data_IF_612878634583
#
_entry.id   IF_612878634583
#
_cell.length_a   1.000
_cell.length_b   1.000
_cell.length_c   1.000
_cell.angle_alpha   90.00
_cell.angle_beta   90.00
_cell.angle_gamma   90.00
#
_symmetry.space_group_name_H-M   'P 1'
#
loop_
_entity.id
_entity.type
_entity.pdbx_description
1 polymer ?
#
# COMPACT_ATOMS: atom_id res chain seq x y z
N UNK A 1 -6.48 -24.26 14.42
CA UNK A 1 -6.36 -23.03 13.69
C UNK A 1 -4.84 -22.33 14.20
N UNK A 2 -4.28 -22.28 14.52
CA UNK A 2 -2.51 -21.44 14.41
C UNK A 2 -2.84 -20.54 13.58
N UNK A 3 -3.36 -19.20 14.54
CA UNK A 3 -3.06 -18.00 13.83
C UNK A 3 -1.57 -17.57 14.23
N UNK A 4 -1.28 -17.72 12.40
CA UNK A 4 0.43 -17.65 12.43
C UNK A 4 1.20 -16.54 12.51
N UNK A 5 0.63 -15.42 13.00
CA UNK A 5 1.44 -14.24 13.15
C UNK A 5 0.83 -13.58 14.29
N UNK A 6 1.80 -13.04 15.36
CA UNK A 6 1.50 -12.10 16.55
C UNK A 6 1.17 -10.69 15.89
N UNK A 7 -0.25 -10.28 16.12
CA UNK A 7 -0.56 -8.58 15.60
C UNK A 7 0.90 -8.02 15.92
N UNK A 8 1.45 -7.40 15.34
CA UNK A 8 2.35 -6.46 15.47
C UNK A 8 1.73 -5.13 15.85
N UNK A 9 1.53 -4.77 16.67
CA UNK A 9 1.32 -3.33 17.41
C UNK A 9 2.02 -2.13 17.06
N UNK A 10 3.02 -2.64 17.08
CA UNK A 10 4.17 -1.46 16.51
C UNK A 10 4.25 -1.61 14.99
N UNK A 11 3.93 -0.58 14.03
CA UNK A 11 3.74 0.04 13.21
C UNK A 11 5.82 0.60 12.83
N UNK A 12 6.57 -0.23 12.19
CA UNK A 12 8.02 -0.20 13.00
C UNK A 12 7.81 1.12 11.98
N UNK A 13 9.12 1.94 12.57
CA UNK A 13 9.33 3.23 12.24
C UNK A 13 9.42 3.35 11.01
N UNK A 14 10.17 2.81 10.20
CA UNK A 14 10.13 2.25 8.26
C UNK A 14 8.64 2.54 7.60
N UNK A 15 7.93 1.96 7.97
CA UNK A 15 6.30 2.10 7.87
C UNK A 15 5.65 3.26 8.34
N UNK A 16 5.81 4.06 9.24
CA UNK A 16 5.91 5.16 9.41
C UNK A 16 6.26 5.96 8.55
N UNK A 17 7.53 6.45 8.39
CA UNK A 17 8.06 6.74 7.58
C UNK A 17 7.60 6.67 6.17
N UNK A 18 7.36 5.45 5.98
CA UNK A 18 6.70 5.20 4.37
C UNK A 18 5.48 5.72 4.33
N UNK A 19 4.32 5.87 5.25
CA UNK A 19 3.01 6.60 5.31
C UNK A 19 3.10 7.88 5.22
N UNK A 20 4.06 9.02 6.18
CA UNK A 20 4.75 10.45 5.64
C UNK A 20 5.02 10.65 4.17
N UNK A 21 5.71 9.84 3.73
CA UNK A 21 6.38 10.03 2.38
C UNK A 21 5.26 10.25 1.22
N UNK A 22 4.28 8.94 1.80
CA UNK A 22 2.59 8.15 0.53
C UNK A 22 1.89 9.55 0.95
N UNK A 23 1.81 10.21 2.16
CA UNK A 23 1.00 11.55 2.10
C UNK A 23 1.81 12.71 1.97
N UNK A 24 2.96 13.24 2.02
CA UNK A 24 3.80 14.06 0.94
C UNK A 24 3.61 13.72 -0.25
N UNK A 25 3.71 12.56 -1.09
CA UNK A 25 3.96 12.27 -2.36
C UNK A 25 2.32 12.61 -3.06
N UNK A 26 2.26 13.04 -3.93
CA UNK A 26 0.89 13.16 -4.34
C UNK A 26 1.02 11.85 -5.63
N UNK A 27 -0.44 11.25 -5.92
CA UNK A 27 -0.41 10.15 -6.59
C UNK A 27 -1.89 10.71 -6.91
N UNK A 28 -1.91 9.73 -8.56
CA UNK A 28 -3.50 9.40 -8.66
C UNK A 28 -3.97 7.87 -9.01
N UNK A 29 -5.31 7.69 -8.74
CA UNK A 29 -5.76 6.18 -9.26
C UNK A 29 -5.75 6.37 -10.53
N UNK A 30 -5.32 5.61 -11.41
CA UNK A 30 -5.86 5.83 -13.07
C UNK A 30 -6.75 5.27 -13.45
N UNK A 31 -6.49 3.71 -12.51
CA UNK A 31 -7.54 2.72 -12.97
C UNK A 31 -7.95 1.52 -11.99
N UNK A 32 -9.44 1.37 -11.68
CA UNK A 32 -9.22 -0.50 -10.90
C UNK A 32 -9.43 -1.31 -12.08
N UNK A 33 -8.44 -2.41 -12.36
CA UNK A 33 -8.62 -3.38 -13.28
C UNK A 33 -9.82 -4.14 -12.61
N UNK A 34 -9.63 -4.58 -11.52
CA UNK A 34 -10.60 -5.57 -10.22
C UNK A 34 -10.63 -4.96 -8.99
N UNK A 35 -11.71 -5.70 -7.97
CA UNK A 35 -11.75 -5.47 -6.63
C UNK A 35 -10.45 -5.49 -5.97
N UNK A 36 -9.26 -6.11 -6.22
CA UNK A 36 -8.03 -6.30 -5.45
C UNK A 36 -7.23 -5.63 -6.43
N UNK A 37 -7.41 -5.05 -7.68
CA UNK A 37 -6.38 -4.71 -8.65
C UNK A 37 -6.03 -2.74 -8.81
N UNK A 38 -5.01 -2.20 -8.61
CA UNK A 38 -4.85 -0.93 -9.09
C UNK A 38 -4.60 -0.68 -9.98
N UNK A 39 -3.89 0.57 -10.90
CA UNK A 39 -3.10 1.05 -11.28
C UNK A 39 -3.38 2.61 -11.07
N UNK A 40 -2.08 2.64 -10.10
CA UNK A 40 -1.94 4.19 -9.83
C UNK A 40 -0.40 4.76 -10.57
N UNK A 41 -0.21 6.18 -10.69
CA UNK A 41 0.78 6.63 -10.81
C UNK A 41 0.57 8.16 -10.14
N UNK A 42 2.13 8.48 -9.86
CA UNK A 42 2.99 9.56 -9.53
C UNK A 42 3.11 10.74 -10.01
N UNK A 43 2.61 12.01 -9.46
CA UNK A 43 2.64 13.37 -9.83
C UNK A 43 4.18 13.37 -10.34
N UNK A 44 4.32 14.05 -11.51
CA UNK A 44 5.40 14.30 -12.29
C UNK A 44 6.37 12.53 -12.71
N UNK A 45 5.44 11.21 -13.00
CA UNK A 45 5.95 10.27 -13.02
C UNK A 45 4.86 9.79 -14.60
N UNK A 46 5.10 9.45 -15.65
CA UNK A 46 4.65 8.53 -16.32
C UNK A 46 4.53 7.62 -16.32
N UNK A 47 5.25 6.83 -15.54
CA UNK A 47 5.18 5.74 -15.08
C UNK A 47 4.15 5.16 -14.21
N UNK A 48 3.29 4.05 -14.93
CA UNK A 48 2.03 3.40 -14.01
C UNK A 48 2.27 2.11 -13.54
N UNK A 49 2.26 2.65 -11.88
CA UNK A 49 2.42 1.14 -11.21
C UNK A 49 1.23 0.14 -10.83
N UNK A 50 1.28 -0.85 -11.00
CA UNK A 50 0.37 -1.94 -11.11
C UNK A 50 0.10 -2.45 -9.56
N UNK A 51 -0.52 -2.04 -8.74
CA UNK A 51 -0.18 -2.77 -7.05
C UNK A 51 -1.93 -3.55 -7.16
N UNK A 52 -1.52 -4.66 -5.97
CA UNK A 52 -2.52 -5.57 -6.31
C UNK A 52 -2.37 -5.76 -4.54
N UNK A 53 -3.91 -5.97 -4.06
CA UNK A 53 -4.24 -6.20 -2.42
C UNK A 53 -4.92 -7.02 -2.75
N UNK A 54 -4.08 -8.62 -2.64
CA UNK A 54 -4.82 -9.93 -2.59
C UNK A 54 -4.56 -10.69 -1.30
N UNK A 55 -3.97 -12.07 -1.11
CA UNK A 55 -3.96 -12.52 -0.43
C UNK A 55 -2.34 -11.94 0.23
N UNK A 56 -1.53 -11.46 -0.91
CA UNK A 56 -0.43 -10.98 -0.84
C UNK A 56 -0.49 -9.56 -1.52
N UNK A 57 0.51 -8.56 -1.06
CA UNK A 57 0.45 -7.70 -1.37
C UNK A 57 1.57 -6.97 -1.92
N UNK A 58 1.46 -6.97 -3.70
CA UNK A 58 2.50 -6.63 -4.54
C UNK A 58 2.20 -5.57 -5.49
N UNK A 59 3.53 -4.72 -5.46
CA UNK A 59 3.61 -3.52 -6.29
C UNK A 59 5.05 -4.07 -7.95
N UNK A 60 4.22 -3.47 -8.66
CA UNK A 60 5.17 -3.24 -10.20
C UNK A 60 6.07 -2.37 -9.87
N UNK A 61 6.56 -1.45 -8.76
CA UNK A 61 7.62 -0.78 -8.46
C UNK A 61 8.84 -1.61 -8.43
N UNK A 62 9.16 -2.98 -8.07
CA UNK A 62 10.16 -3.98 -7.45
C UNK A 62 10.42 -3.73 -6.23
N UNK A 63 9.58 -3.47 -5.00
CA UNK A 63 10.01 -3.63 -3.58
C UNK A 63 8.75 -4.76 -3.43
N UNK A 64 10.01 -5.26 -2.64
CA UNK A 64 9.88 -6.77 -1.67
C UNK A 64 9.13 -6.72 -0.64
N UNK A 65 8.83 -5.33 0.12
CA UNK A 65 8.38 -5.28 0.85
C UNK A 65 6.78 -4.35 0.64
N UNK A 66 6.09 -3.37 0.94
CA UNK A 66 5.26 -2.71 1.61
C UNK A 66 5.98 -1.15 1.07
N UNK A 67 5.13 -0.99 0.03
CA UNK A 67 6.15 0.49 -0.54
C UNK A 67 4.58 1.38 -0.65
N UNK A 68 5.25 2.57 -0.93
CA UNK A 68 4.12 3.94 -0.60
C UNK A 68 3.08 3.79 -1.77
N UNK A 69 3.05 2.96 -2.86
CA UNK A 69 1.80 2.98 -3.90
C UNK A 69 0.96 2.06 -3.31
N UNK A 70 1.77 0.85 -2.25
CA UNK A 70 0.62 -0.33 -1.19
C UNK A 70 -0.33 0.74 -0.20
N UNK A 71 0.35 1.75 -0.04
CA UNK A 71 -0.04 2.36 1.29
C UNK A 71 -1.25 3.57 0.85
N UNK A 72 -1.11 3.93 -0.24
CA UNK A 72 -1.80 4.76 -1.41
C UNK A 72 -3.01 4.13 -1.48
N UNK A 73 -3.15 2.67 -1.73
CA UNK A 73 -4.52 2.05 -2.44
C UNK A 73 -4.86 2.10 -0.95
N UNK A 74 -4.22 1.95 0.09
CA UNK A 74 -4.83 1.36 1.15
C UNK A 74 -5.24 2.33 2.16
N UNK A 75 -4.63 3.52 1.78
CA UNK A 75 -5.07 4.58 2.95
C UNK A 75 -6.06 5.16 2.11
N UNK A 76 -5.93 5.62 0.96
CA UNK A 76 -6.68 6.36 0.39
C UNK A 76 -7.65 5.95 -0.61
N UNK A 77 -7.57 4.89 -1.16
CA UNK A 77 -8.44 4.22 -2.10
C UNK A 77 -9.36 3.47 -1.62
N UNK A 78 -8.87 2.05 -0.45
CA UNK A 78 -9.67 1.87 0.33
C UNK A 78 -9.81 2.35 1.53
N UNK A 79 -9.95 3.65 1.72
CA UNK A 79 -9.53 4.60 3.20
C UNK A 79 -9.84 3.57 3.96
N UNK A 80 -8.43 2.34 4.26
CA UNK A 80 -8.48 2.09 5.54
C UNK A 80 -8.08 3.09 6.41
N UNK A 81 -8.14 3.22 7.83
CA UNK A 81 -7.71 3.69 8.59
C UNK A 81 -6.38 3.54 9.50
N UNK A 82 -5.49 4.12 8.92
CA UNK A 82 -3.95 3.82 9.73
C UNK A 82 -4.16 2.92 11.13
N UNK A 83 -4.60 3.37 12.11
CA UNK A 83 -5.31 2.82 13.03
C UNK A 83 -5.94 1.08 13.17
N UNK A 84 -5.98 0.54 11.75
CA UNK A 84 -5.90 -0.49 11.49
C UNK A 84 -4.91 -1.45 11.36
N UNK A 85 -5.00 -2.08 12.12
CA UNK A 85 -3.56 -3.28 12.08
C UNK A 85 -3.60 -4.35 10.96
N UNK A 86 -3.46 -3.54 9.47
CA UNK A 86 -3.56 -4.18 8.23
C UNK A 86 -2.08 -4.29 7.52
N UNK A 87 -1.20 -4.05 8.28
CA UNK A 87 0.10 -4.12 7.61
C UNK A 87 0.97 -4.72 8.32
N UNK A 88 1.11 -5.90 7.81
CA UNK A 88 1.76 -7.14 7.76
C UNK A 88 1.76 -8.14 7.12
N UNK A 89 2.09 -8.18 5.44
CA UNK A 89 2.46 -8.99 5.06
C UNK A 89 4.15 -8.56 5.28
#
# INVERSE_FOLDING_TARGET
>A
MSRLVPYRTKVSEEVAARIEQTLSTTMYLVQTTGPTSYVIQEQNCEKKHKVLIGSLQTCSCGTADICIHILFVMLKVLRVPATTPVVAD
#
